data_IF_123877802587
#
_entry.id   IF_123877802587
#
_cell.length_a   1.000
_cell.length_b   1.000
_cell.length_c   1.000
_cell.angle_alpha   90.00
_cell.angle_beta   90.00
_cell.angle_gamma   90.00
#
_symmetry.space_group_name_H-M   'P 1'
#
loop_
_entity.id
_entity.type
_entity.pdbx_description
1 polymer ?
#
# COMPACT_ATOMS: atom_id res chain seq x y z
N UNK A 1 -7.21 -15.91 3.45
CA UNK A 1 -6.45 -15.10 2.94
C UNK A 1 -5.12 -14.61 3.15
N UNK A 2 -4.13 -14.81 2.17
CA UNK A 2 -2.78 -14.63 1.72
C UNK A 2 -2.26 -13.03 2.93
N UNK A 3 -1.62 -12.91 3.78
CA UNK A 3 -1.38 -11.48 4.29
C UNK A 3 -0.33 -10.88 3.10
N UNK A 4 0.68 -11.50 2.44
CA UNK A 4 1.33 -11.10 1.10
C UNK A 4 0.67 -11.08 -0.20
N UNK A 5 0.46 -10.37 -1.12
CA UNK A 5 0.44 -10.68 -2.43
C UNK A 5 1.99 -11.56 -3.14
N UNK A 6 1.42 -12.21 -3.25
CA UNK A 6 2.53 -13.10 -3.87
C UNK A 6 2.64 -12.59 -5.38
N UNK A 7 3.92 -12.58 -5.94
CA UNK A 7 4.60 -11.74 -7.18
C UNK A 7 3.46 -12.72 -8.50
N UNK A 8 2.61 -12.10 -8.98
CA UNK A 8 1.78 -11.47 -9.93
C UNK A 8 2.96 -11.97 -11.33
N UNK A 9 4.38 -12.00 -11.49
CA UNK A 9 5.00 -11.61 -12.67
C UNK A 9 4.74 -10.33 -13.30
N UNK A 10 4.40 -8.96 -12.82
CA UNK A 10 4.05 -7.57 -13.49
C UNK A 10 5.05 -7.02 -13.21
N UNK A 11 5.94 -7.51 -12.56
CA UNK A 11 7.48 -6.70 -11.81
C UNK A 11 8.37 -7.24 -11.57
N UNK A 12 9.54 -7.17 -12.37
CA UNK A 12 10.84 -8.55 -11.35
C UNK A 12 11.09 -8.11 -10.49
N UNK A 13 11.12 -6.71 -10.34
CA UNK A 13 11.58 -6.41 -8.61
C UNK A 13 10.69 -7.37 -7.40
N UNK A 14 9.37 -7.68 -7.95
CA UNK A 14 9.00 -8.64 -6.49
C UNK A 14 9.52 -10.28 -7.13
N UNK A 15 10.40 -10.41 -8.00
CA UNK A 15 11.18 -11.60 -7.65
C UNK A 15 12.29 -12.00 -7.01
N UNK A 16 12.11 -12.74 -5.34
CA UNK A 16 12.67 -12.49 -4.47
C UNK A 16 12.88 -13.99 -4.22
N UNK A 17 14.66 -14.11 -4.08
CA UNK A 17 14.74 -15.60 -4.15
C UNK A 17 14.06 -16.41 -2.77
N UNK A 18 13.50 -17.20 -3.44
CA UNK A 18 12.38 -18.56 -2.09
C UNK A 18 13.42 -18.55 -0.93
N UNK A 19 14.19 -18.45 -0.87
CA UNK A 19 15.10 -18.75 0.20
C UNK A 19 15.37 -17.36 1.50
N UNK A 20 15.32 -16.41 0.95
CA UNK A 20 14.82 -15.36 1.06
C UNK A 20 13.73 -14.63 1.72
N UNK A 21 12.41 -15.27 1.27
CA UNK A 21 11.10 -15.04 1.80
C UNK A 21 11.12 -15.55 3.59
N UNK A 22 11.38 -14.62 4.08
CA UNK A 22 10.95 -14.95 5.70
C UNK A 22 9.11 -14.42 5.45
N UNK A 23 8.61 -14.11 4.88
CA UNK A 23 7.41 -13.44 4.64
C UNK A 23 6.36 -14.32 4.01
N UNK A 24 6.65 -15.93 3.89
CA UNK A 24 5.52 -16.87 4.17
C UNK A 24 4.17 -16.54 4.28
N UNK A 25 3.23 -15.58 3.83
CA UNK A 25 1.89 -15.91 3.75
C UNK A 25 1.23 -15.77 4.87
N UNK A 26 0.96 -16.67 5.61
CA UNK A 26 0.49 -17.11 6.85
C UNK A 26 0.08 -16.15 7.82
N UNK A 27 1.29 -15.65 8.65
CA UNK A 27 1.68 -14.78 9.91
C UNK A 27 1.08 -13.74 9.59
N UNK A 28 1.17 -13.17 8.27
CA UNK A 28 0.92 -11.56 8.03
C UNK A 28 -1.08 -11.51 8.02
N UNK A 29 -1.76 -12.63 7.66
CA UNK A 29 -3.05 -12.45 7.19
C UNK A 29 -3.60 -12.33 8.54
N UNK A 30 -4.44 -11.28 8.03
CA UNK A 30 -5.69 -10.57 8.65
C UNK A 30 -7.18 -10.73 7.93
N UNK A 31 -8.16 -11.66 8.72
CA UNK A 31 -9.38 -11.45 8.03
C UNK A 31 -10.24 -10.01 7.96
N UNK A 32 -11.01 -10.09 6.94
CA UNK A 32 -11.59 -8.68 6.93
C UNK A 32 -12.57 -8.59 8.39
N UNK A 33 -13.00 -9.55 8.79
CA UNK A 33 -13.58 -9.39 10.62
C UNK A 33 -13.27 -9.25 11.70
N UNK A 34 -11.93 -9.93 11.32
CA UNK A 34 -10.98 -9.67 12.72
C UNK A 34 -10.64 -8.22 12.06
N UNK A 35 -10.46 -7.79 11.32
CA UNK A 35 -10.29 -6.17 10.81
C UNK A 35 -11.46 -5.08 12.04
N UNK A 36 -12.91 -5.70 11.36
CA UNK A 36 -13.61 -4.93 11.73
C UNK A 36 -13.71 -5.37 13.18
N UNK A 37 -13.66 -6.26 13.98
CA UNK A 37 -13.66 -6.54 15.25
C UNK A 37 -12.55 -5.44 15.68
N UNK A 38 -11.51 -5.34 15.27
CA UNK A 38 -10.18 -4.38 15.94
C UNK A 38 -10.83 -2.98 16.10
N UNK A 39 -11.14 -2.47 14.85
CA UNK A 39 -11.80 -1.12 14.82
C UNK A 39 -12.36 -0.87 15.42
N UNK A 40 -13.87 -1.84 16.22
CA UNK A 40 -14.76 -1.71 16.56
C UNK A 40 -14.10 -1.76 18.50
N UNK A 41 -13.34 -2.54 19.16
CA UNK A 41 -12.78 -2.70 20.10
C UNK A 41 -12.14 -1.16 20.39
N UNK A 42 -11.58 -0.70 19.54
CA UNK A 42 -10.89 0.99 19.48
C UNK A 42 -11.74 1.76 19.01
N UNK A 43 -13.07 1.68 19.35
CA UNK A 43 -14.31 2.86 19.19
C UNK A 43 -13.88 3.55 18.06
N UNK A 44 -13.75 2.95 16.51
CA UNK A 44 -13.45 3.34 15.80
C UNK A 44 -13.99 2.79 14.18
N UNK A 45 -15.47 2.02 14.79
CA UNK A 45 -15.81 1.62 13.72
C UNK A 45 -17.10 2.25 13.76
N UNK A 46 -17.18 3.23 12.81
CA UNK A 46 -18.49 4.07 11.87
C UNK A 46 -18.76 3.91 10.43
N UNK A 47 -19.83 4.50 10.01
CA UNK A 47 -20.53 4.81 9.19
C UNK A 47 -19.34 5.42 8.01
N UNK A 48 -18.28 6.20 8.45
CA UNK A 48 -17.20 6.67 7.65
C UNK A 48 -16.06 5.44 7.32
N UNK A 49 -15.94 4.25 7.85
CA UNK A 49 -15.12 3.37 7.39
C UNK A 49 -15.87 2.31 6.71
N UNK A 50 -14.65 2.79 5.34
CA UNK A 50 -15.08 1.88 4.07
C UNK A 50 -13.64 0.67 4.41
N UNK A 51 -14.53 -0.57 4.27
CA UNK A 51 -12.86 -1.84 3.71
C UNK A 51 -13.32 -2.09 2.37
N UNK A 52 -12.38 -1.89 1.40
CA UNK A 52 -11.95 -2.32 0.21
C UNK A 52 -11.70 -3.91 0.03
N UNK A 53 -11.55 -4.80 0.17
CA UNK A 53 -11.38 -6.36 0.54
C UNK A 53 -10.87 -6.49 -1.10
N UNK A 54 -9.59 -6.80 -0.75
CA UNK A 54 -9.22 -7.58 -2.10
C UNK A 54 -7.83 -7.23 -2.93
N UNK A 55 -6.85 -7.54 -3.56
CA UNK A 55 -6.13 -6.86 -4.13
C UNK A 55 -5.72 -5.60 -4.39
N UNK A 56 -4.62 -4.51 -4.56
CA UNK A 56 -5.09 -3.20 -4.66
C UNK A 56 -4.78 -3.27 -5.52
N UNK A 57 -4.13 -4.01 -7.04
CA UNK A 57 -4.51 -3.75 -8.42
C UNK A 57 -6.03 -3.59 -8.84
N UNK A 58 -6.89 -4.24 -7.72
CA UNK A 58 -8.66 -5.25 -8.95
C UNK A 58 -9.41 -4.05 -7.66
N UNK A 59 -8.69 -3.88 -6.91
CA UNK A 59 -9.71 -2.71 -5.64
C UNK A 59 -9.17 -0.83 -5.75
N UNK A 60 -8.35 -0.77 -5.67
CA UNK A 60 -8.10 0.69 -5.58
C UNK A 60 -8.03 1.88 -7.30
N UNK A 61 -8.19 1.26 -8.49
CA UNK A 61 -8.47 1.67 -9.53
C UNK A 61 -9.90 1.80 -9.58
N UNK A 62 -10.69 1.26 -8.90
CA UNK A 62 -11.87 1.97 -8.71
C UNK A 62 -13.04 1.86 -7.37
N UNK A 63 -11.83 2.54 -6.62
CA UNK A 63 -12.00 3.30 -4.88
C UNK A 63 -13.23 4.47 -5.27
N UNK A 64 -14.23 4.00 -4.28
CA UNK A 64 -14.97 5.24 -4.37
C UNK A 64 -14.44 6.66 -3.46
N UNK A 65 -13.21 7.02 -4.21
CA UNK A 65 -12.56 7.61 -3.99
C UNK A 65 -11.93 8.94 -4.39
N UNK A 66 -12.72 10.43 -4.20
CA UNK A 66 -12.76 11.01 -4.93
C UNK A 66 -10.97 11.86 -4.66
N UNK A 67 -11.00 12.44 -3.88
CA UNK A 67 -10.23 13.05 -2.90
C UNK A 67 -9.43 12.75 -1.77
N UNK A 68 -8.46 12.61 -1.30
CA UNK A 68 -7.65 12.28 -0.33
C UNK A 68 -6.75 13.42 0.59
N UNK A 69 -7.09 13.61 2.08
CA UNK A 69 -5.70 14.49 2.47
C UNK A 69 -4.27 14.02 3.01
N UNK A 70 -4.72 12.65 3.20
CA UNK A 70 -3.47 11.67 3.46
C UNK A 70 -4.01 10.05 2.60
N UNK A 71 -2.90 9.75 2.26
CA UNK A 71 -2.35 8.78 1.79
C UNK A 71 -1.29 7.54 2.37
N UNK A 72 -1.61 6.90 3.19
CA UNK A 72 -0.63 5.98 4.12
C UNK A 72 -0.67 4.89 3.24
N UNK A 73 0.43 4.47 2.50
CA UNK A 73 0.86 3.24 1.85
C UNK A 73 1.62 2.26 3.18
N UNK A 74 1.16 0.78 3.04
CA UNK A 74 1.97 0.12 4.11
C UNK A 74 1.57 -1.52 3.53
N UNK A 75 2.58 -1.68 2.14
CA UNK A 75 2.23 -2.24 0.99
C UNK A 75 3.65 -3.41 1.11
N UNK A 76 4.78 -2.80 1.22
CA UNK A 76 5.67 -3.95 1.65
C UNK A 76 6.66 -4.14 -0.21
N UNK A 77 5.64 -5.02 -0.82
CA UNK A 77 6.32 -5.17 -2.15
C UNK A 77 6.22 -4.10 -3.65
N UNK A 78 6.88 -4.08 -4.26
CA UNK A 78 6.98 -3.03 -5.49
C UNK A 78 5.94 -2.94 -6.23
N UNK A 79 4.82 -3.95 -6.39
CA UNK A 79 3.97 -3.88 -7.25
C UNK A 79 2.80 -3.40 -6.35
N UNK A 80 2.49 -3.92 -5.03
CA UNK A 80 1.24 -2.98 -4.17
C UNK A 80 1.65 -1.56 -4.06
N UNK A 81 2.76 -1.14 -3.90
CA UNK A 81 3.33 0.36 -3.56
C UNK A 81 2.63 0.72 -4.69
N UNK A 82 2.94 0.54 -6.10
CA UNK A 82 2.95 1.07 -7.34
C UNK A 82 1.61 1.00 -7.66
N UNK A 83 1.10 0.00 -7.09
CA UNK A 83 -0.24 0.05 -7.42
C UNK A 83 -1.00 1.41 -7.05
N UNK A 84 -1.06 1.11 -5.50
CA UNK A 84 -1.11 2.49 -4.36
C UNK A 84 -1.08 3.26 -4.99
N UNK A 85 0.11 3.85 -5.54
CA UNK A 85 0.92 5.28 -6.05
C UNK A 85 0.09 5.22 -7.41
N UNK A 86 -0.07 4.59 -7.85
CA UNK A 86 -0.77 5.07 -9.43
C UNK A 86 -1.90 5.43 -9.23
N UNK A 87 -2.74 4.32 -8.47
CA UNK A 87 -4.60 4.87 -8.29
C UNK A 87 -4.87 5.79 -7.47
N UNK A 88 -4.24 6.21 -5.93
CA UNK A 88 -4.13 6.83 -5.05
C UNK A 88 -3.49 8.42 -5.32
N UNK A 89 -2.44 8.12 -5.72
CA UNK A 89 -1.39 9.43 -5.65
C UNK A 89 -2.32 10.28 -6.18
N UNK A 90 -2.95 10.76 -7.40
CA UNK A 90 -3.44 11.87 -8.26
C UNK A 90 -4.80 11.78 -7.25
N UNK A 91 -4.89 11.49 -6.50
CA UNK A 91 -6.44 12.06 -5.65
C UNK A 91 -5.90 12.37 -4.37
N UNK A 92 -4.61 12.94 -4.38
CA UNK A 92 -4.08 13.73 -3.41
C UNK A 92 -4.30 15.19 -3.38
N UNK A 93 -5.07 15.64 -2.76
CA UNK A 93 -5.42 17.28 -2.50
C UNK A 93 -4.04 17.92 -2.00
N UNK A 94 -4.06 18.84 -2.76
CA UNK A 94 -2.70 19.93 -2.72
C UNK A 94 -2.68 20.17 -1.34
N UNK A 95 -1.26 20.15 -0.65
CA UNK A 95 -0.84 20.34 0.87
C UNK A 95 -1.38 18.91 1.65
N UNK A 96 -1.78 17.71 0.69
CA UNK A 96 -2.35 16.78 1.74
C UNK A 96 -0.79 15.84 1.51
N UNK A 97 -0.99 14.76 2.46
CA UNK A 97 0.84 14.05 2.95
C UNK A 97 0.46 12.21 2.18
N UNK A 98 1.34 12.35 1.44
CA UNK A 98 1.68 10.59 0.86
C UNK A 98 2.65 10.24 2.50
N UNK A 99 2.30 8.98 2.82
CA UNK A 99 3.36 8.16 3.98
C UNK A 99 2.92 7.16 3.74
N UNK A 100 4.55 6.19 3.63
CA UNK A 100 5.47 5.07 2.60
C UNK A 100 5.90 4.60 3.85
N UNK A 101 5.26 3.52 4.91
CA UNK A 101 5.77 3.52 5.97
C UNK A 101 6.77 2.29 5.91
N UNK A 102 7.25 1.33 4.41
CA UNK A 102 8.52 0.86 4.68
C UNK A 102 9.57 1.51 3.87
N UNK A 103 9.32 2.29 3.44
CA UNK A 103 10.18 3.35 2.39
C UNK A 103 11.74 2.79 3.34
N UNK A 104 11.78 3.10 4.01
CA UNK A 104 13.43 2.93 5.03
C UNK A 104 13.90 1.26 4.85
N UNK A 105 12.54 0.70 5.32
CA UNK A 105 12.53 -0.70 5.80
C UNK A 105 12.89 -1.43 4.88
N UNK A 106 12.23 -1.32 3.80
CA UNK A 106 11.89 -2.45 2.68
C UNK A 106 12.58 -1.75 1.01
N UNK A 107 13.52 -2.46 0.87
CA UNK A 107 14.03 -1.89 -0.79
C UNK A 107 13.12 -1.91 -1.88
N UNK A 108 12.02 -2.92 -2.20
CA UNK A 108 11.31 -2.70 -3.35
C UNK A 108 10.14 -1.87 -2.89
N UNK A 109 9.86 -1.32 -1.90
CA UNK A 109 9.13 -0.27 -1.46
C UNK A 109 9.41 0.56 -1.97
N UNK A 110 11.03 0.91 -1.52
CA UNK A 110 11.73 2.40 -1.93
C UNK A 110 11.99 2.66 -3.51
N UNK A 111 12.19 1.24 -3.90
CA UNK A 111 12.43 1.32 -5.48
C UNK A 111 11.42 1.74 -6.21
N UNK A 112 9.97 1.46 -5.89
CA UNK A 112 8.75 1.33 -6.24
C UNK A 112 8.21 3.16 -6.35
N UNK A 113 8.60 3.52 -4.94
CA UNK A 113 8.15 5.36 -4.73
C UNK A 113 9.40 5.57 -5.66
N UNK A 114 10.68 5.31 -5.56
CA UNK A 114 11.51 6.16 -6.33
C UNK A 114 11.20 6.37 -7.91
N UNK A 115 10.98 5.29 -8.64
CA UNK A 115 10.63 4.71 -10.28
C UNK A 115 9.44 5.82 -10.44
N UNK A 116 8.37 5.77 -9.48
CA UNK A 116 6.97 6.53 -9.36
C UNK A 116 7.25 7.92 -9.55
N UNK A 117 8.35 8.27 -8.59
CA UNK A 117 8.48 9.70 -8.39
C UNK A 117 9.10 10.37 -9.87
N UNK A 118 10.39 9.92 -10.16
CA UNK A 118 11.19 9.77 -11.32
C UNK A 118 10.12 10.21 -12.46
N UNK A 119 9.04 8.91 -12.63
CA UNK A 119 8.06 8.97 -14.31
C UNK A 119 7.12 10.01 -13.86
N UNK A 120 6.49 10.19 -12.59
CA UNK A 120 6.14 11.72 -12.49
C UNK A 120 6.70 13.13 -12.30
N UNK A 121 8.19 13.55 -12.79
CA UNK A 121 9.11 14.32 -12.14
C UNK A 121 8.30 15.31 -10.46
N UNK A 122 8.24 14.14 -9.86
CA UNK A 122 8.28 14.70 -8.18
C UNK A 122 9.06 14.97 -7.36
N UNK A 123 9.28 16.41 -7.24
CA UNK A 123 10.68 16.45 -6.50
C UNK A 123 10.14 17.07 -5.24
N UNK A 124 9.29 17.14 -4.84
CA UNK A 124 8.96 17.14 -3.29
C UNK A 124 9.96 16.76 -2.47
N UNK A 125 10.66 16.82 -0.96
CA UNK A 125 11.26 16.58 -0.59
C UNK A 125 10.75 14.94 0.33
N UNK A 126 11.29 14.24 0.42
CA UNK A 126 10.85 13.31 1.31
C UNK A 126 11.35 13.28 2.45
N UNK A 127 10.72 13.35 4.01
CA UNK A 127 11.20 13.34 5.07
C UNK A 127 11.17 12.30 5.67
N UNK A 128 12.35 11.42 6.47
CA UNK A 128 12.26 10.22 7.69
C UNK A 128 12.06 10.79 9.03
N UNK A 129 11.54 10.21 9.37
CA UNK A 129 11.29 10.32 10.91
C UNK A 129 11.56 8.85 11.93
#
# INVERSE_FOLDING_TARGET
MRGFQAPDGRFPQDDIDPSKQVWTSNYLAVSLDQVKTNFSRYGLLDERVCFLKGWFKDTLPKAPIDRLAILRLDGDMYSSTMDGLISLYPKLSRGGFAIIDDYDAVEMCRNAVEDFRQNNKINDPISSH
#
